data_IF_035834020167
#
_entry.id   IF_035834020167
#
_cell.length_a   1.000
_cell.length_b   1.000
_cell.length_c   1.000
_cell.angle_alpha   90.00
_cell.angle_beta   90.00
_cell.angle_gamma   90.00
#
_symmetry.space_group_name_H-M   'P 1'
#
loop_
_entity.id
_entity.type
_entity.pdbx_description
1 polymer ?
#
# COMPACT_ATOMS: atom_id res chain seq x y z
N UNK A 1 18.32 -23.76 -13.38
CA UNK A 1 17.54 -23.72 -14.92
C UNK A 1 16.31 -24.85 -14.62
N UNK A 2 15.02 -24.03 -14.77
CA UNK A 2 13.53 -24.17 -14.74
C UNK A 2 12.78 -24.40 -13.47
N UNK A 3 12.11 -23.26 -13.18
CA UNK A 3 10.86 -23.10 -12.79
C UNK A 3 10.04 -21.77 -12.46
N UNK A 4 10.27 -20.96 -13.59
CA UNK A 4 9.16 -19.81 -13.70
C UNK A 4 7.89 -19.82 -14.21
N UNK A 5 7.43 -20.77 -14.63
CA UNK A 5 6.49 -21.01 -15.78
C UNK A 5 5.13 -21.15 -15.31
N UNK A 6 4.88 -20.98 -13.70
CA UNK A 6 3.89 -20.92 -13.32
C UNK A 6 3.17 -19.91 -12.68
N UNK A 7 3.63 -18.83 -12.97
CA UNK A 7 2.72 -17.48 -12.63
C UNK A 7 2.46 -16.56 -13.82
N UNK A 8 2.86 -17.08 -14.55
CA UNK A 8 1.97 -16.79 -16.70
C UNK A 8 0.67 -16.95 -16.53
N UNK A 9 -0.02 -18.26 -15.63
CA UNK A 9 -1.42 -18.57 -16.98
C UNK A 9 -2.52 -18.40 -16.07
N UNK A 10 -2.16 -17.27 -14.99
CA UNK A 10 -3.82 -16.67 -14.69
C UNK A 10 -4.07 -15.49 -14.97
N UNK A 11 -3.62 -15.19 -16.12
CA UNK A 11 -4.59 -13.77 -16.89
C UNK A 11 -5.10 -13.80 -18.02
N UNK A 12 -5.20 -15.20 -18.48
CA UNK A 12 -5.21 -15.42 -19.65
C UNK A 12 -6.86 -16.38 -19.93
N UNK A 13 -8.06 -15.83 -19.64
CA UNK A 13 -9.24 -16.85 -19.49
C UNK A 13 -10.50 -16.18 -19.63
N UNK A 14 -10.63 -14.84 -20.05
CA UNK A 14 -12.57 -14.48 -20.67
C UNK A 14 -12.92 -13.92 -21.64
N UNK A 15 -12.82 -14.95 -22.62
CA UNK A 15 -13.28 -15.15 -23.99
C UNK A 15 -14.29 -17.13 -24.17
N UNK A 16 -15.91 -16.01 -23.77
CA UNK A 16 -16.85 -16.47 -24.70
C UNK A 16 -16.89 -18.65 -24.62
N UNK A 17 -17.82 -18.79 -23.51
CA UNK A 17 -18.37 -20.13 -24.32
C UNK A 17 -19.97 -20.36 -23.78
N UNK A 18 -20.93 -20.16 -24.92
CA UNK A 18 -22.51 -20.16 -24.20
C UNK A 18 -22.81 -20.97 -26.14
N UNK A 19 -22.32 -22.54 -25.88
CA UNK A 19 -22.93 -22.80 -26.70
C UNK A 19 -24.62 -23.14 -25.91
N UNK A 20 -25.49 -22.95 -26.74
CA UNK A 20 -27.02 -23.10 -26.60
C UNK A 20 -27.59 -23.11 -28.32
N UNK A 21 -27.78 -24.39 -28.23
CA UNK A 21 -28.45 -24.25 -29.93
C UNK A 21 -29.80 -24.05 -29.92
N UNK A 22 -30.17 -23.21 -31.39
CA UNK A 22 -31.18 -22.44 -31.93
C UNK A 22 -31.15 -21.92 -33.09
N UNK A 23 -31.78 -22.43 -34.30
CA UNK A 23 -31.27 -22.29 -35.89
C UNK A 23 -31.02 -21.22 -36.61
N UNK A 24 -29.97 -20.79 -36.95
CA UNK A 24 -29.38 -20.24 -38.08
C UNK A 24 -30.66 -19.85 -39.22
N UNK A 25 -31.15 -18.91 -38.91
CA UNK A 25 -31.26 -18.07 -40.45
C UNK A 25 -30.02 -16.83 -40.56
N UNK A 26 -29.74 -17.00 -42.04
CA UNK A 26 -29.07 -15.75 -42.92
C UNK A 26 -29.30 -14.33 -42.44
N UNK A 27 -28.41 -13.62 -41.37
CA UNK A 27 -28.72 -12.07 -41.73
C UNK A 27 -27.03 -12.03 -41.98
N UNK A 28 -27.45 -10.68 -43.30
CA UNK A 28 -26.27 -10.57 -43.90
C UNK A 28 -26.01 -9.00 -42.79
N UNK A 29 -24.74 -9.25 -42.13
CA UNK A 29 -24.13 -8.12 -41.80
C UNK A 29 -23.71 -6.90 -42.79
N UNK A 30 -24.96 -6.29 -42.80
CA UNK A 30 -24.32 -4.49 -43.46
C UNK A 30 -23.18 -3.78 -42.18
N UNK A 31 -22.28 -3.43 -42.59
CA UNK A 31 -21.38 -3.01 -41.44
C UNK A 31 -21.94 -1.29 -41.44
N UNK A 32 -22.08 -1.19 -39.96
CA UNK A 32 -22.87 0.26 -40.00
C UNK A 32 -22.42 1.78 -40.74
N UNK A 33 -22.97 2.71 -41.20
CA UNK A 33 -22.52 3.89 -41.56
C UNK A 33 -22.03 4.93 -40.46
N UNK A 34 -20.91 5.69 -40.53
CA UNK A 34 -20.01 6.25 -39.27
C UNK A 34 -21.40 7.29 -39.71
N UNK A 35 -22.27 7.46 -38.48
CA UNK A 35 -22.93 8.39 -38.12
C UNK A 35 -22.29 9.87 -37.24
N UNK A 36 -22.18 11.03 -38.17
CA UNK A 36 -21.55 12.50 -37.71
C UNK A 36 -21.83 12.68 -36.36
N UNK A 37 -20.99 13.23 -35.32
CA UNK A 37 -21.25 13.55 -34.16
C UNK A 37 -22.10 14.81 -33.54
N UNK A 38 -23.09 15.08 -33.92
CA UNK A 38 -24.24 15.86 -33.75
C UNK A 38 -25.95 15.11 -33.43
N UNK A 39 -25.94 15.19 -32.19
CA UNK A 39 -27.31 14.76 -31.82
C UNK A 39 -27.69 13.45 -31.25
N UNK A 40 -27.58 12.79 -30.12
CA UNK A 40 -28.01 11.51 -29.76
C UNK A 40 -27.97 11.45 -28.28
N UNK A 41 -28.67 12.03 -27.75
CA UNK A 41 -28.45 12.32 -26.04
C UNK A 41 -30.44 11.20 -25.87
N UNK A 42 -30.30 10.01 -25.31
CA UNK A 42 -30.48 9.79 -24.42
C UNK A 42 -31.99 9.23 -24.94
N UNK A 43 -32.14 7.54 -25.51
CA UNK A 43 -33.29 7.06 -25.76
C UNK A 43 -33.65 5.91 -25.36
N UNK A 44 -33.41 5.32 -23.71
CA UNK A 44 -34.07 4.33 -23.33
C UNK A 44 -35.65 4.42 -23.16
N UNK A 45 -36.12 4.13 -23.85
CA UNK A 45 -38.06 4.39 -23.68
C UNK A 45 -38.51 3.26 -24.24
N UNK A 46 -38.69 2.62 -22.98
CA UNK A 46 -39.82 1.78 -23.02
C UNK A 46 -41.25 1.79 -23.84
N UNK A 47 -41.61 1.16 -25.02
CA UNK A 47 -42.90 1.24 -25.74
C UNK A 47 -44.18 1.44 -25.01
N UNK A 48 -44.44 2.17 -23.71
CA UNK A 48 -45.48 2.42 -23.04
C UNK A 48 -46.34 3.49 -23.33
N UNK A 49 -47.21 3.70 -23.93
CA UNK A 49 -48.24 5.38 -24.10
C UNK A 49 -48.74 5.79 -22.48
N UNK A 50 -47.56 6.49 -22.06
CA UNK A 50 -47.76 6.51 -20.87
C UNK A 50 -48.56 8.39 -21.07
N UNK A 51 -49.43 8.65 -20.20
CA UNK A 51 -49.80 9.92 -20.16
C UNK A 51 -48.97 11.06 -20.27
N UNK A 52 -49.09 12.48 -20.64
CA UNK A 52 -47.96 13.76 -20.68
C UNK A 52 -47.84 13.80 -18.98
N UNK A 53 -46.59 13.73 -18.92
CA UNK A 53 -46.26 14.68 -17.62
C UNK A 53 -46.44 15.35 -17.45
N UNK A 54 -46.86 16.08 -16.62
CA UNK A 54 -47.10 17.29 -16.35
C UNK A 54 -45.58 18.15 -15.79
N UNK A 55 -45.05 18.80 -16.44
CA UNK A 55 -43.97 19.49 -15.90
C UNK A 55 -43.73 19.93 -14.20
N UNK A 56 -43.23 19.06 -13.59
CA UNK A 56 -42.88 18.93 -12.16
C UNK A 56 -41.53 19.61 -11.95
N UNK A 57 -41.66 20.82 -11.48
CA UNK A 57 -40.66 21.01 -11.13
C UNK A 57 -40.14 20.64 -10.22
N UNK A 58 -38.44 20.09 -10.75
CA UNK A 58 -37.28 19.36 -9.69
C UNK A 58 -36.75 19.95 -8.79
N UNK A 59 -37.70 20.13 -7.77
CA UNK A 59 -36.79 20.35 -6.59
C UNK A 59 -36.08 19.49 -6.20
N UNK A 60 -34.93 19.78 -6.74
CA UNK A 60 -33.51 18.93 -6.11
C UNK A 60 -33.46 19.58 -4.80
N UNK A 61 -33.84 18.94 -3.49
CA UNK A 61 -33.83 19.73 -2.02
C UNK A 61 -32.24 19.82 -2.18
N UNK A 62 -32.01 20.75 -1.36
CA UNK A 62 -29.88 20.57 -1.12
C UNK A 62 -29.85 19.12 -0.34
N UNK A 63 -28.99 19.02 -0.73
CA UNK A 63 -28.47 17.28 -0.69
C UNK A 63 -27.51 17.71 1.03
N UNK A 64 -27.57 18.99 1.23
CA UNK A 64 -26.65 19.82 2.44
C UNK A 64 -27.19 20.77 3.32
N UNK A 65 -27.47 21.11 3.85
CA UNK A 65 -27.59 22.69 4.86
C UNK A 65 -25.95 23.52 4.64
N UNK A 66 -24.52 22.71 4.15
CA UNK A 66 -23.54 23.93 4.17
C UNK A 66 -23.50 24.28 2.86
N UNK A 67 -22.53 24.74 2.77
CA UNK A 67 -21.72 25.40 1.18
C UNK A 67 -21.31 24.03 1.06
N UNK A 68 -21.33 23.91 -0.33
CA UNK A 68 -20.60 23.03 -1.52
C UNK A 68 -19.70 22.33 -0.88
N UNK A 69 -18.32 23.67 -0.88
CA UNK A 69 -16.82 23.16 -0.52
C UNK A 69 -16.50 23.15 1.12
N UNK A 70 -17.51 22.79 2.09
CA UNK A 70 -17.63 23.00 3.26
C UNK A 70 -18.14 21.10 3.62
N UNK A 71 -19.34 21.27 2.72
CA UNK A 71 -19.63 20.01 2.29
C UNK A 71 -18.71 18.95 1.78
N UNK A 72 -18.02 19.41 1.02
CA UNK A 72 -16.85 18.35 0.40
C UNK A 72 -15.76 18.03 1.37
N UNK A 73 -15.32 18.88 2.25
CA UNK A 73 -14.34 19.06 3.34
C UNK A 73 -14.43 18.09 4.36
N UNK A 74 -15.88 17.60 4.64
CA UNK A 74 -16.34 17.45 6.02
C UNK A 74 -16.35 15.80 5.33
N UNK A 75 -16.87 15.74 3.81
CA UNK A 75 -17.25 14.25 3.15
C UNK A 75 -15.60 13.51 3.57
N UNK A 76 -15.09 14.49 3.12
CA UNK A 76 -13.42 13.64 2.63
C UNK A 76 -13.10 13.61 4.15
N UNK A 77 -12.87 14.05 5.32
CA UNK A 77 -12.99 13.72 6.79
C UNK A 77 -13.82 12.52 6.72
N UNK A 78 -14.99 12.27 7.05
CA UNK A 78 -15.17 11.27 7.32
C UNK A 78 -15.01 9.80 6.71
N UNK A 79 -14.79 10.31 5.10
CA UNK A 79 -14.39 8.83 4.44
C UNK A 79 -12.98 8.66 4.71
N UNK A 80 -11.76 9.29 5.47
CA UNK A 80 -10.76 9.29 5.85
C UNK A 80 -10.68 8.73 6.90
N UNK A 81 -11.94 8.90 8.36
CA UNK A 81 -12.19 8.68 9.30
C UNK A 81 -12.93 7.16 9.47
N UNK A 82 -13.25 7.29 8.30
CA UNK A 82 -14.06 5.61 7.74
C UNK A 82 -12.91 4.68 7.69
N UNK A 83 -12.10 5.22 6.42
CA UNK A 83 -11.20 4.27 6.49
C UNK A 83 -9.98 4.07 6.91
N UNK A 84 -9.33 4.63 7.79
CA UNK A 84 -8.97 4.20 9.24
C UNK A 84 -9.60 3.32 10.17
N UNK A 85 -10.74 4.03 10.13
CA UNK A 85 -11.76 2.72 11.95
C UNK A 85 -11.52 1.26 10.77
N UNK A 86 -11.87 1.12 9.13
CA UNK A 86 -11.76 -0.07 8.60
C UNK A 86 -10.40 -0.76 8.75
N UNK A 87 -9.54 -0.06 9.05
CA UNK A 87 -8.23 -0.68 8.93
C UNK A 87 -7.66 -0.93 10.17
N UNK A 88 -8.79 -0.14 11.49
CA UNK A 88 -8.06 -0.52 11.83
C UNK A 88 -9.19 -1.99 13.09
N UNK A 89 -10.41 -1.98 12.48
CA UNK A 89 -11.53 -2.93 12.98
C UNK A 89 -11.66 -4.17 12.87
N UNK A 90 -11.12 -4.55 11.48
CA UNK A 90 -11.26 -5.82 10.74
C UNK A 90 -9.57 -6.41 11.33
N UNK A 91 -10.53 -7.71 11.56
CA UNK A 91 -9.40 -8.77 12.27
C UNK A 91 -8.12 -8.80 10.75
N UNK A 92 -6.70 -8.87 11.21
CA UNK A 92 -5.91 -8.68 10.79
C UNK A 92 -5.20 -9.92 9.60
N UNK A 93 -6.39 -9.59 8.22
CA UNK A 93 -5.97 -10.34 7.48
C UNK A 93 -5.66 -9.19 6.07
N UNK A 94 -4.80 -9.65 5.43
CA UNK A 94 -3.86 -9.48 4.43
C UNK A 94 -4.45 -8.24 3.64
N UNK A 95 -5.60 -8.12 3.92
CA UNK A 95 -6.58 -6.67 2.96
C UNK A 95 -6.49 -5.55 3.68
N UNK A 96 -6.49 -6.17 5.27
CA UNK A 96 -6.44 -5.20 6.63
C UNK A 96 -4.97 -4.48 6.53
N UNK A 97 -3.72 -5.17 6.47
CA UNK A 97 -2.84 -4.85 6.43
C UNK A 97 -2.12 -3.63 5.09
N UNK A 98 -2.73 -4.09 4.13
CA UNK A 98 -2.30 -2.84 3.11
C UNK A 98 -3.04 -1.49 3.16
N UNK A 99 -4.14 -1.74 4.16
CA UNK A 99 -5.20 -0.54 4.56
C UNK A 99 -4.58 -0.35 5.74
N UNK A 100 -3.47 -0.36 6.70
CA UNK A 100 -2.97 -0.34 7.82
C UNK A 100 -1.82 0.47 6.82
N UNK A 101 -1.08 0.05 6.10
CA UNK A 101 0.12 0.74 5.36
C UNK A 101 -0.20 1.92 4.61
N UNK A 102 -1.23 1.89 4.06
CA UNK A 102 -1.55 3.35 3.58
C UNK A 102 -2.11 4.48 4.06
N UNK A 103 -3.04 4.25 5.17
CA UNK A 103 -2.82 4.92 6.43
C UNK A 103 -1.77 5.66 7.10
N UNK A 104 -0.98 4.92 7.48
CA UNK A 104 0.87 5.04 8.24
C UNK A 104 1.48 5.85 7.37
N UNK A 105 1.27 5.42 5.73
CA UNK A 105 1.95 6.29 4.82
C UNK A 105 1.76 7.89 4.94
N UNK A 106 0.44 8.03 5.11
CA UNK A 106 -0.45 9.64 5.41
C UNK A 106 0.60 9.99 6.30
N UNK A 107 1.09 9.60 6.87
CA UNK A 107 2.40 10.31 8.08
C UNK A 107 3.29 10.29 8.14
N UNK A 108 3.59 10.11 6.57
CA UNK A 108 5.30 9.80 6.30
C UNK A 108 5.74 11.18 6.13
N UNK A 109 6.88 11.40 6.89
CA UNK A 109 8.15 12.45 6.99
C UNK A 109 7.53 13.25 8.26
N UNK A 110 6.60 12.88 9.10
CA UNK A 110 5.87 13.45 9.80
C UNK A 110 6.55 13.05 11.27
N UNK A 111 6.56 13.17 12.68
CA UNK A 111 7.22 12.72 13.83
C UNK A 111 6.04 12.09 14.80
N UNK A 112 6.39 11.24 15.02
CA UNK A 112 5.21 9.80 15.64
C UNK A 112 6.37 9.41 17.02
N UNK A 113 5.34 9.25 17.69
CA UNK A 113 6.05 8.38 18.89
C UNK A 113 5.04 6.69 19.13
N UNK A 114 6.25 5.81 18.80
CA UNK A 114 5.55 4.50 18.53
C UNK A 114 6.05 3.87 20.33
N UNK A 115 5.16 2.86 20.67
CA UNK A 115 5.13 2.48 21.52
C UNK A 115 4.94 0.91 21.21
N UNK A 116 5.85 0.18 21.76
CA UNK A 116 5.95 -1.51 21.53
C UNK A 116 5.99 -2.54 22.35
N UNK A 117 5.30 -3.45 22.44
CA UNK A 117 5.30 -5.13 23.40
C UNK A 117 6.61 -5.54 23.45
N UNK A 118 7.29 -4.99 24.09
CA UNK A 118 8.76 -5.68 24.50
C UNK A 118 8.45 -6.63 26.20
N UNK A 119 8.27 -8.02 26.23
CA UNK A 119 7.37 -8.40 27.25
C UNK A 119 7.65 -8.32 29.17
N UNK A 120 9.10 -7.65 29.17
CA UNK A 120 9.60 -7.43 30.06
C UNK A 120 9.15 -5.68 30.44
N UNK A 121 9.03 -4.81 29.15
CA UNK A 121 9.00 -3.33 29.71
C UNK A 121 8.63 -2.74 28.12
N UNK A 122 7.54 -2.08 27.79
CA UNK A 122 7.14 -1.48 26.80
C UNK A 122 8.41 -0.48 26.38
N UNK A 123 8.81 -0.55 25.35
CA UNK A 123 9.69 0.29 25.06
C UNK A 123 9.09 1.54 24.10
N UNK A 124 9.37 2.38 24.51
CA UNK A 124 8.90 4.14 23.60
C UNK A 124 10.22 4.78 22.60
N UNK A 125 9.58 4.73 21.28
CA UNK A 125 10.74 5.46 20.54
C UNK A 125 9.93 6.74 19.76
N UNK A 126 11.12 7.40 19.44
CA UNK A 126 10.69 8.96 19.49
C UNK A 126 11.46 9.26 17.95
N UNK A 127 11.04 9.30 16.62
CA UNK A 127 11.45 9.75 15.55
C UNK A 127 10.69 10.03 14.30
N UNK A 128 11.29 10.27 13.11
CA UNK A 128 10.47 10.60 12.10
C UNK A 128 10.06 9.58 11.18
N UNK A 129 8.74 9.42 11.01
CA UNK A 129 8.41 7.90 10.15
C UNK A 129 8.70 8.27 8.26
N UNK A 130 9.65 7.45 7.72
CA UNK A 130 9.75 7.34 6.64
C UNK A 130 9.12 7.02 5.66
N UNK A 131 8.78 5.50 6.37
CA UNK A 131 7.86 5.16 5.17
C UNK A 131 7.43 3.60 6.32
N UNK A 132 6.27 2.87 5.82
CA UNK A 132 5.57 1.58 6.14
C UNK A 132 6.11 0.61 4.96
N UNK A 133 6.28 -0.81 5.26
CA UNK A 133 6.13 -1.76 4.26
C UNK A 133 4.94 -1.97 4.53
N UNK A 134 4.79 -3.99 4.10
CA UNK A 134 3.57 -4.70 4.06
C UNK A 134 3.19 -5.03 5.76
N UNK A 135 3.81 -4.99 6.63
CA UNK A 135 4.25 -5.77 7.83
C UNK A 135 5.08 -5.26 8.84
N UNK A 136 5.62 -4.00 8.31
CA UNK A 136 6.32 -3.23 9.39
C UNK A 136 6.78 -1.18 8.78
N UNK A 137 7.00 -0.74 9.96
CA UNK A 137 7.22 0.74 9.72
C UNK A 137 8.83 1.18 9.80
N UNK A 138 9.00 1.72 8.97
CA UNK A 138 10.66 2.55 8.70
C UNK A 138 10.48 3.54 9.67
N UNK A 139 11.25 3.60 10.81
CA UNK A 139 11.34 5.20 11.39
C UNK A 139 12.76 5.96 11.71
N UNK A 140 13.10 6.70 11.24
CA UNK A 140 14.11 7.14 11.56
C UNK A 140 14.35 7.58 13.07
N UNK A 141 15.87 7.37 13.85
CA UNK A 141 15.47 7.87 15.06
C UNK A 141 17.52 8.17 15.25
N UNK A 142 17.35 9.29 15.34
CA UNK A 142 18.76 10.36 15.62
C UNK A 142 19.43 9.70 13.96
N UNK A 143 20.87 9.33 13.98
CA UNK A 143 21.56 8.45 12.78
C UNK A 143 21.65 6.88 12.85
N UNK A 144 19.98 6.67 13.39
CA UNK A 144 19.40 5.03 12.78
C UNK A 144 18.39 4.96 12.21
N UNK A 145 18.26 3.63 11.91
CA UNK A 145 16.91 3.95 11.28
C UNK A 145 16.03 2.52 11.56
N UNK A 146 14.77 2.53 12.48
CA UNK A 146 14.37 1.72 13.18
C UNK A 146 13.21 0.71 12.26
N UNK A 147 13.69 -0.49 12.28
CA UNK A 147 12.42 -1.20 11.64
C UNK A 147 11.32 -1.85 12.75
N UNK A 148 9.67 -1.54 12.31
CA UNK A 148 9.13 -2.08 13.56
C UNK A 148 8.21 -3.12 13.16
N UNK A 149 8.12 -4.27 13.52
CA UNK A 149 7.09 -5.54 12.92
C UNK A 149 5.48 -4.49 13.71
N UNK A 150 4.51 -4.58 12.49
CA UNK A 150 3.53 -3.94 12.94
C UNK A 150 2.63 -4.78 14.07
N UNK A 151 3.14 -6.21 14.18
CA UNK A 151 2.58 -7.04 15.34
C UNK A 151 3.03 -6.92 16.74
N UNK A 152 3.93 -5.68 16.26
CA UNK A 152 4.48 -5.66 18.47
C UNK A 152 4.69 -4.22 18.07
N UNK A 153 3.71 -3.06 17.38
CA UNK A 153 3.36 -1.77 17.80
C UNK A 153 1.76 -2.15 19.00
N UNK A 154 1.97 -1.65 19.93
CA UNK A 154 1.00 -1.24 20.88
C UNK A 154 0.32 0.34 20.75
N UNK A 155 1.13 0.75 20.19
CA UNK A 155 0.30 2.42 20.10
C UNK A 155 1.48 3.37 19.19
N UNK A 156 0.89 4.34 18.51
CA UNK A 156 1.57 4.79 17.43
C UNK A 156 0.64 6.28 17.45
N UNK A 157 1.53 8.17 17.98
CA UNK A 157 0.91 9.18 18.12
C UNK A 157 1.42 10.01 17.13
N UNK A 158 0.71 10.89 16.44
CA UNK A 158 1.71 11.50 15.52
C UNK A 158 2.08 12.82 16.68
N UNK A 159 2.90 13.35 17.06
CA UNK A 159 3.90 14.24 17.20
C UNK A 159 3.36 15.52 16.41
N UNK A 160 2.60 16.64 17.09
CA UNK A 160 2.08 17.75 16.05
C UNK A 160 3.62 18.71 16.48
N UNK A 161 4.10 18.42 15.58
CA UNK A 161 5.13 19.87 15.17
C UNK A 161 4.34 21.03 14.00
N UNK A 162 4.31 22.00 14.61
CA UNK A 162 3.96 23.21 14.03
C UNK A 162 3.92 23.52 12.02
N UNK A 163 4.41 22.65 11.59
CA UNK A 163 4.67 22.55 10.08
C UNK A 163 4.05 21.88 9.47
N UNK A 164 2.91 22.67 8.59
CA UNK A 164 1.90 21.72 8.01
C UNK A 164 3.26 21.61 6.67
N UNK A 165 3.30 19.65 6.61
CA UNK A 165 3.66 19.38 5.67
C UNK A 165 2.71 18.72 5.21
N UNK A 166 2.18 18.74 3.88
CA UNK A 166 0.87 18.39 3.41
C UNK A 166 1.43 17.06 2.90
N UNK A 167 0.64 15.73 2.75
CA UNK A 167 0.87 14.71 2.97
C UNK A 167 1.35 14.45 1.32
N UNK A 168 2.54 14.89 0.76
CA UNK A 168 3.16 14.51 -0.87
C UNK A 168 2.51 13.52 -1.27
N UNK A 169 1.54 12.60 -2.41
CA UNK A 169 0.88 11.20 -2.43
C UNK A 169 2.08 11.01 -3.33
N UNK A 170 1.97 9.77 -2.96
CA UNK A 170 3.35 9.17 -4.03
C UNK A 170 2.94 9.24 -5.67
N UNK A 171 4.14 9.40 -6.68
CA UNK A 171 3.90 9.62 -7.55
C UNK A 171 3.65 10.77 -8.17
N UNK A 172 2.82 11.42 -7.59
CA UNK A 172 2.13 12.39 -7.87
C UNK A 172 3.41 13.86 -8.93
N UNK A 173 4.41 13.69 -8.41
CA UNK A 173 5.24 14.67 -9.25
C UNK A 173 6.83 13.56 -10.06
N UNK A 174 6.07 12.46 -10.21
CA UNK A 174 7.40 11.87 -10.93
C UNK A 174 8.23 12.54 -12.17
N UNK A 175 8.88 12.06 -12.63
CA UNK A 175 9.70 12.70 -13.81
C UNK A 175 9.07 11.98 -15.09
N UNK A 176 8.77 12.58 -15.79
CA UNK A 176 8.20 12.13 -16.98
C UNK A 176 8.63 10.82 -17.89
N UNK A 177 10.25 10.64 -17.64
CA UNK A 177 10.93 9.28 -18.09
C UNK A 177 10.44 8.53 -17.40
N UNK A 178 10.35 8.27 -15.94
CA UNK A 178 9.99 7.66 -14.97
C UNK A 178 8.82 7.03 -15.15
N UNK A 179 7.14 8.10 -15.42
CA UNK A 179 6.12 7.67 -16.06
C UNK A 179 5.93 7.20 -17.21
N UNK A 180 6.49 7.12 -18.01
CA UNK A 180 6.80 6.62 -19.17
C UNK A 180 7.24 5.30 -19.23
N UNK A 181 8.16 4.51 -18.30
CA UNK A 181 9.08 3.74 -18.29
C UNK A 181 7.42 2.64 -17.35
N UNK A 182 6.90 3.07 -16.34
CA UNK A 182 5.68 2.84 -15.79
C UNK A 182 4.89 2.74 -16.72
N UNK A 183 4.62 3.26 -17.49
CA UNK A 183 3.56 2.87 -18.30
C UNK A 183 3.43 1.73 -19.30
N UNK A 184 4.75 1.90 -19.93
CA UNK A 184 5.15 0.94 -20.95
C UNK A 184 5.60 -0.43 -20.37
N UNK A 185 6.50 -0.03 -19.63
CA UNK A 185 7.09 -1.63 -18.64
C UNK A 185 6.99 -1.81 -17.03
N UNK A 186 6.09 -2.02 -16.81
CA UNK A 186 5.68 -1.32 -15.35
C UNK A 186 6.05 -2.52 -14.41
N UNK A 187 6.19 -4.26 -14.87
CA UNK A 187 6.58 -5.17 -14.03
C UNK A 187 8.25 -5.09 -13.97
N UNK A 188 8.55 -4.35 -15.04
CA UNK A 188 9.91 -4.73 -14.76
C UNK A 188 10.72 -3.56 -14.28
N UNK A 189 10.47 -1.81 -14.56
CA UNK A 189 10.99 -0.99 -13.46
C UNK A 189 10.29 -1.23 -12.23
N UNK A 190 8.89 -1.75 -11.75
CA UNK A 190 8.54 -1.46 -10.16
C UNK A 190 9.49 -2.83 -9.69
N UNK A 191 9.70 -4.23 -10.24
CA UNK A 191 10.27 -5.03 -9.51
C UNK A 191 12.07 -4.66 -9.32
N UNK A 192 12.47 -3.67 -10.06
CA UNK A 192 14.11 -3.30 -10.08
C UNK A 192 14.26 -2.20 -8.77
N UNK A 193 12.89 -1.59 -8.55
CA UNK A 193 13.88 -0.51 -7.36
C UNK A 193 12.23 -1.09 -6.06
N UNK A 194 13.54 -1.21 -5.15
CA UNK A 194 12.23 -1.21 -3.65
C UNK A 194 11.65 -0.84 -3.23
N UNK A 195 11.43 0.66 -3.38
CA UNK A 195 10.55 1.98 -3.55
C UNK A 195 9.29 1.75 -4.20
N UNK A 196 9.62 1.56 -5.63
CA UNK A 196 8.59 1.42 -6.58
C UNK A 196 7.67 -0.08 -5.85
N UNK A 197 8.13 -1.14 -5.42
CA UNK A 197 7.78 -2.36 -5.60
C UNK A 197 7.00 -2.17 -3.77
N UNK A 198 7.78 -1.36 -2.97
CA UNK A 198 6.83 -1.01 -1.85
C UNK A 198 5.52 -0.17 -1.78
N UNK A 199 6.05 0.84 -3.37
CA UNK A 199 4.44 1.62 -3.53
C UNK A 199 3.46 0.86 -4.03
N UNK A 200 3.75 0.07 -5.07
CA UNK A 200 2.56 -0.61 -5.83
C UNK A 200 2.23 -2.07 -4.58
N UNK A 201 3.00 -2.39 -4.47
CA UNK A 201 2.63 -4.36 -3.47
C UNK A 201 2.59 -4.18 -2.30
N UNK A 202 3.84 -3.24 -1.78
CA UNK A 202 4.26 -3.27 -0.50
C UNK A 202 5.17 -4.49 -0.53
N UNK A 203 6.28 -4.10 0.80
CA UNK A 203 7.35 -4.67 0.71
C UNK A 203 7.40 -5.62 1.95
N UNK A 204 7.54 -6.91 2.32
CA UNK A 204 7.48 -7.05 3.96
C UNK A 204 9.13 -7.07 4.41
N UNK A 205 9.25 -7.00 5.74
CA UNK A 205 10.22 -7.26 6.61
C UNK A 205 11.09 -7.97 5.99
N UNK A 206 11.21 -9.04 5.72
CA UNK A 206 12.63 -9.88 4.76
C UNK A 206 12.87 -9.57 3.43
N UNK A 207 11.56 -9.17 2.45
CA UNK A 207 12.60 -8.67 1.42
C UNK A 207 13.08 -7.47 1.74
N UNK A 208 12.89 -6.69 2.86
CA UNK A 208 13.08 -5.71 2.79
C UNK A 208 15.32 -6.00 2.92
N UNK A 209 14.50 -6.27 4.13
CA UNK A 209 16.25 -6.53 5.23
C UNK A 209 17.13 -7.31 3.89
N UNK A 210 16.48 -8.14 2.78
CA UNK A 210 17.28 -8.96 1.55
C UNK A 210 18.57 -7.43 1.28
N UNK A 211 18.14 -6.63 1.24
CA UNK A 211 18.54 -5.68 0.68
C UNK A 211 19.60 -5.01 1.22
N UNK A 212 19.87 -5.62 2.55
CA UNK A 212 20.95 -5.02 3.92
C UNK A 212 21.61 -6.09 4.23
N UNK A 213 21.82 -7.17 3.61
CA UNK A 213 22.92 -8.42 3.47
C UNK A 213 24.34 -7.57 3.19
N UNK A 214 25.46 -7.51 4.09
CA UNK A 214 26.50 -7.46 3.93
C UNK A 214 26.87 -6.27 5.21
N UNK A 215 25.15 -5.57 5.65
CA UNK A 215 25.18 -4.24 6.59
C UNK A 215 25.23 -4.47 8.05
N UNK A 216 25.73 -3.92 8.70
CA UNK A 216 25.63 -4.10 10.42
C UNK A 216 24.69 -3.59 10.60
N UNK A 217 24.04 -4.78 11.57
CA UNK A 217 22.27 -4.55 12.20
C UNK A 217 22.56 -5.02 13.48
N UNK A 218 21.67 -4.49 14.28
CA UNK A 218 21.45 -5.03 15.45
C UNK A 218 19.72 -5.87 15.76
N UNK A 219 19.32 -6.53 16.04
CA UNK A 219 18.46 -7.51 16.15
C UNK A 219 18.29 -7.53 17.75
N UNK A 220 16.75 -6.88 18.26
CA UNK A 220 16.43 -7.26 19.52
C UNK A 220 15.32 -8.06 19.28
N UNK A 221 15.31 -9.02 19.92
CA UNK A 221 14.28 -10.58 19.75
C UNK A 221 13.84 -10.89 21.48
N UNK A 222 12.66 -11.50 21.59
CA UNK A 222 12.63 -12.57 22.29
C UNK A 222 13.22 -13.13 23.33
N UNK A 223 13.94 -12.98 24.14
CA UNK A 223 14.89 -13.98 25.05
C UNK A 223 16.15 -13.32 25.04
N UNK A 224 16.23 -12.20 23.84
CA UNK A 224 17.87 -12.07 23.97
C UNK A 224 17.71 -10.37 24.71
N UNK A 225 17.68 -10.02 25.92
CA UNK A 225 18.23 -9.17 26.66
C UNK A 225 19.21 -7.76 26.08
N UNK A 226 20.15 -8.41 25.81
CA UNK A 226 21.22 -7.51 25.07
C UNK A 226 21.22 -7.05 23.47
N UNK A 227 20.33 -8.06 22.97
CA UNK A 227 19.72 -8.27 21.55
C UNK A 227 21.01 -8.44 20.55
N UNK A 228 21.20 -9.12 19.01
CA UNK A 228 22.13 -9.21 18.39
C UNK A 228 22.56 -8.26 17.52
N UNK A 229 24.29 -8.07 18.05
CA UNK A 229 24.53 -7.30 17.36
C UNK A 229 26.14 -7.67 16.14
N UNK A 230 25.52 -7.31 14.86
CA UNK A 230 26.65 -8.02 13.71
C UNK A 230 26.46 -7.56 12.53
N UNK A 231 27.09 -8.39 11.07
CA UNK A 231 26.32 -8.12 10.22
C UNK A 231 25.67 -9.21 9.07
N UNK A 232 24.63 -8.74 8.81
CA UNK A 232 23.64 -9.61 7.98
C UNK A 232 24.25 -10.48 6.67
N UNK A 233 24.20 -11.62 7.66
CA UNK A 233 25.03 -12.30 6.29
C UNK A 233 23.47 -12.96 5.37
N UNK A 234 22.22 -13.03 5.60
CA UNK A 234 21.08 -13.89 4.85
C UNK A 234 19.99 -13.41 5.60
N UNK A 235 19.17 -12.99 4.82
CA UNK A 235 17.42 -12.87 5.38
C UNK A 235 16.96 -13.99 4.59
N UNK A 236 16.67 -15.07 5.18
CA UNK A 236 15.73 -16.23 5.17
C UNK A 236 14.50 -15.94 5.22
N UNK A 237 13.91 -17.34 4.80
CA UNK A 237 12.10 -16.89 4.74
C UNK A 237 11.50 -16.79 6.20
N UNK A 238 12.06 -17.57 6.69
CA UNK A 238 11.41 -17.48 8.62
C UNK A 238 12.82 -17.26 9.53
N UNK A 239 13.44 -16.91 9.37
CA UNK A 239 14.80 -16.34 10.15
C UNK A 239 15.92 -15.59 9.04
N UNK A 240 16.32 -14.77 10.64
CA UNK A 240 17.90 -13.84 10.24
C UNK A 240 18.90 -14.48 10.30
N UNK A 241 19.99 -14.03 9.35
CA UNK A 241 21.13 -15.19 10.06
C UNK A 241 22.30 -14.00 10.04
N UNK A 242 22.84 -13.40 11.27
CA UNK A 242 23.92 -12.75 11.65
C UNK A 242 24.90 -12.97 12.14
N UNK A 243 26.31 -12.74 11.53
CA UNK A 243 27.15 -13.32 11.59
C UNK A 243 27.95 -11.99 12.85
N UNK A 244 28.31 -12.70 14.62
CA UNK A 244 28.73 -11.84 15.50
C UNK A 244 30.42 -12.69 15.29
N UNK A 245 31.10 -11.65 15.37
CA UNK A 245 32.52 -12.46 15.42
C UNK A 245 32.75 -13.36 14.35
N UNK A 246 33.04 -14.76 14.52
CA UNK A 246 33.54 -15.90 13.91
C UNK A 246 32.12 -16.97 14.16
N UNK A 247 30.87 -16.61 14.91
CA UNK A 247 30.04 -16.86 15.03
C UNK A 247 28.48 -16.70 14.18
N UNK A 248 27.52 -17.35 13.87
CA UNK A 248 26.61 -17.28 13.43
C UNK A 248 25.48 -17.61 13.80
N UNK A 249 24.38 -16.33 14.48
CA UNK A 249 23.41 -16.39 15.15
C UNK A 249 22.12 -16.31 14.47
N UNK A 250 21.12 -17.05 14.66
CA UNK A 250 19.64 -17.14 13.66
C UNK A 250 18.97 -16.41 14.97
N UNK A 251 18.18 -15.57 13.68
CA UNK A 251 16.85 -14.85 14.60
C UNK A 251 15.36 -14.89 13.82
N UNK A 252 14.79 -15.23 14.65
CA UNK A 252 12.90 -15.72 13.47
C UNK A 252 12.00 -14.34 13.70
N UNK A 253 11.76 -13.83 12.58
CA UNK A 253 10.87 -13.07 12.22
C UNK A 253 9.84 -12.83 13.89
N UNK A 254 9.53 -13.60 13.71
CA UNK A 254 7.81 -13.78 14.71
C UNK A 254 8.51 -13.11 16.35
N UNK A 255 9.56 -13.20 16.52
CA UNK A 255 10.38 -12.97 17.54
C UNK A 255 10.94 -11.68 17.84
N UNK A 256 11.13 -11.01 16.38
CA UNK A 256 11.67 -9.87 16.62
C UNK A 256 11.02 -8.94 17.18
N UNK A 257 11.12 -8.02 18.03
CA UNK A 257 10.51 -6.68 18.25
C UNK A 257 10.77 -5.70 17.87
N UNK A 258 12.23 -5.22 17.37
CA UNK A 258 12.64 -4.20 15.84
C UNK A 258 14.39 -4.64 15.77
N UNK A 259 14.15 -3.67 14.37
CA UNK A 259 15.52 -4.12 14.23
C UNK A 259 16.38 -2.62 13.95
N UNK A 260 17.52 -2.50 14.03
CA UNK A 260 18.53 -1.05 13.59
C UNK A 260 19.21 -1.47 12.84
N UNK A 261 19.14 -0.11 11.95
CA UNK A 261 20.24 -0.37 10.73
C UNK A 261 21.05 1.28 11.19
N UNK A 262 22.07 1.13 10.56
CA UNK A 262 22.78 2.65 10.32
C UNK A 262 21.79 3.48 8.98
N UNK A 263 21.74 4.79 9.45
CA UNK A 263 21.25 5.88 8.32
C UNK A 263 22.64 5.86 7.32
N UNK A 264 23.38 5.73 6.85
CA UNK A 264 24.62 5.23 5.76
C UNK A 264 23.70 4.52 4.46
N UNK A 265 22.98 3.63 5.03
CA UNK A 265 22.98 2.12 4.19
C UNK A 265 21.53 2.29 3.77
N UNK A 266 20.55 2.59 3.88
CA UNK A 266 19.44 3.33 3.38
C UNK A 266 19.79 4.67 2.23
N UNK A 267 20.62 4.97 2.28
CA UNK A 267 20.33 6.31 1.42
C UNK A 267 20.55 5.86 -0.50
N UNK A 268 21.15 4.28 -0.41
CA UNK A 268 20.60 3.40 -1.94
C UNK A 268 19.37 3.09 -2.73
N UNK A 269 18.16 3.09 -1.14
CA UNK A 269 17.05 2.55 -1.12
C UNK A 269 15.57 3.06 -1.11
N UNK A 270 15.60 4.28 -0.44
CA UNK A 270 14.57 5.35 -0.13
C UNK A 270 14.95 6.90 -0.93
#
# INVERSE_FOLDING_TARGET
MRNLDHLSRSFQACICEAKGNIGFSKFHFRRPECVSAVEAEERFGCGCNCPEQLPQPRFSSPTSSLPPERFARIRECIDEANELLLALGAERDQNNQRALQLSLRRLRKQRVSVKIDSNEQDEKFFGRLLDAGDDFIIMQVKDSILLIPFNRIIFLKHVYDTEGLESEQDLIQIDHCLRQKLVLDFGKNVTQSPYLLNVFYGISLRLFLESFVGSHIFIKSEGDEEGIKGILTKAGERSLEVQVGNEKKGAFYDLIYFVLLKKSDLRNII
#
